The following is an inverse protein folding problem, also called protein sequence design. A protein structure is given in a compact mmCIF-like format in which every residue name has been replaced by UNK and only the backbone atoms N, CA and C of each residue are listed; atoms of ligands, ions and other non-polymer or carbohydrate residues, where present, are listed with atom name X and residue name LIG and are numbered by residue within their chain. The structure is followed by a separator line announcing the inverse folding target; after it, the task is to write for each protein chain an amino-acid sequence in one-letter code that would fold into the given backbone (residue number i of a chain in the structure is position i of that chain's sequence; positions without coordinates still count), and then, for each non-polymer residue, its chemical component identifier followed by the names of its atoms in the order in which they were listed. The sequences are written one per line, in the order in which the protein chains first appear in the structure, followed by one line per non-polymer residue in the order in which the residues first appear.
data_IF_942376402561
#
_entry.id   IF_942376402561
#
_cell.length_a   1.000
_cell.length_b   1.000
_cell.length_c   1.000
_cell.angle_alpha   90.00
_cell.angle_beta   90.00
_cell.angle_gamma   90.00
#
_symmetry.space_group_name_H-M   'P 1'
#
loop_
_entity.id
_entity.type
_entity.pdbx_description
1 polymer ?
#
# COMPACT_ATOMS: atom_id res chain seq x y z
N UNK A 1 28.43 -23.91 -13.80
CA UNK A 1 27.56 -21.92 -13.71
C UNK A 1 26.46 -22.01 -14.73
N UNK A 2 25.50 -21.77 -14.32
CA UNK A 2 24.05 -21.53 -14.53
C UNK A 2 23.86 -20.34 -15.79
N UNK A 3 23.93 -20.59 -17.19
CA UNK A 3 23.89 -19.63 -18.09
C UNK A 3 22.55 -18.81 -18.33
N UNK A 4 22.61 -17.67 -17.75
CA UNK A 4 20.94 -17.07 -17.70
C UNK A 4 20.47 -16.60 -19.42
N UNK A 5 18.94 -17.28 -19.37
CA UNK A 5 18.75 -17.37 -20.68
C UNK A 5 18.48 -16.36 -21.01
N UNK A 6 18.55 -15.58 -22.47
CA UNK A 6 18.24 -14.12 -23.02
C UNK A 6 16.94 -13.81 -22.66
N UNK A 7 16.38 -12.63 -22.16
CA UNK A 7 14.79 -12.05 -22.19
C UNK A 7 14.69 -11.15 -23.32
N UNK A 8 13.15 -11.50 -23.70
CA UNK A 8 12.73 -10.99 -24.90
C UNK A 8 13.16 -9.08 -24.41
N UNK A 9 12.80 -8.82 -23.39
CA UNK A 9 13.47 -7.38 -22.91
C UNK A 9 14.55 -6.88 -23.64
N UNK A 10 15.46 -7.82 -23.50
CA UNK A 10 16.89 -7.62 -23.70
C UNK A 10 16.87 -7.27 -25.47
N UNK A 11 16.13 -7.30 -26.37
CA UNK A 11 15.94 -7.18 -27.62
C UNK A 11 15.32 -5.35 -27.70
N UNK A 12 15.08 -5.21 -26.71
CA UNK A 12 14.43 -3.68 -26.83
C UNK A 12 15.37 -2.33 -27.04
N UNK A 13 16.46 -3.02 -27.72
CA UNK A 13 17.67 -1.58 -27.54
C UNK A 13 17.93 -0.58 -26.59
N UNK A 14 16.96 -0.29 -25.87
CA UNK A 14 17.21 0.83 -25.03
C UNK A 14 17.47 0.63 -23.75
N UNK A 15 17.94 1.89 -22.93
CA UNK A 15 18.66 1.39 -21.49
C UNK A 15 17.63 0.51 -20.78
N UNK A 16 18.10 0.09 -19.90
CA UNK A 16 17.11 -0.02 -18.83
C UNK A 16 16.50 0.82 -18.28
N UNK A 17 14.87 1.00 -18.19
CA UNK A 17 14.65 2.01 -16.86
C UNK A 17 14.93 1.50 -15.56
N UNK A 18 14.86 2.37 -14.41
CA UNK A 18 15.18 2.12 -13.37
C UNK A 18 12.97 2.12 -12.96
N UNK A 19 12.73 1.40 -12.62
CA UNK A 19 11.90 1.47 -11.90
C UNK A 19 12.06 1.18 -10.46
N UNK A 20 11.79 1.73 -9.21
CA UNK A 20 11.76 1.85 -8.15
C UNK A 20 10.91 1.14 -7.15
N UNK A 21 10.47 0.39 -8.34
CA UNK A 21 9.56 -1.47 -7.91
C UNK A 21 8.40 -0.67 -6.91
N UNK A 22 7.54 -2.02 -6.59
CA UNK A 22 6.38 -1.40 -5.49
C UNK A 22 6.72 -1.70 -4.13
N UNK A 23 6.67 0.05 -3.71
CA UNK A 23 6.93 0.36 -1.98
C UNK A 23 6.55 -1.08 -1.28
N UNK A 24 7.08 -1.48 -0.44
CA UNK A 24 6.39 -2.80 0.06
C UNK A 24 5.39 -2.32 0.99
N UNK A 25 4.92 -0.83 1.15
CA UNK A 25 3.90 -0.32 2.48
C UNK A 25 2.74 -0.23 2.09
N UNK A 26 2.62 -0.27 0.29
CA UNK A 26 1.10 -0.01 -0.15
C UNK A 26 -0.02 -0.65 -0.35
N UNK A 27 -1.25 -0.37 -0.06
CA UNK A 27 -2.23 -1.15 0.05
C UNK A 27 -2.27 -1.33 1.29
N UNK A 28 -1.98 -1.04 2.27
CA UNK A 28 -1.82 -1.62 4.01
C UNK A 28 -2.69 -0.90 4.74
N UNK A 29 -3.22 0.59 4.52
CA UNK A 29 -4.34 1.78 4.93
C UNK A 29 -5.81 0.99 4.28
N UNK A 30 -5.75 0.84 2.42
CA UNK A 30 -6.98 0.26 2.04
C UNK A 30 -7.20 -1.02 2.79
N UNK A 31 -6.21 -2.31 3.32
CA UNK A 31 -6.30 -3.56 3.67
C UNK A 31 -6.95 -3.10 5.20
N UNK A 32 -6.61 -2.34 6.04
CA UNK A 32 -6.95 -2.34 6.97
C UNK A 32 -8.49 -1.84 7.36
N UNK A 33 -8.52 -0.46 6.81
CA UNK A 33 -9.84 0.22 6.16
C UNK A 33 -11.07 -1.08 5.71
N UNK A 34 -10.49 -1.75 4.59
CA UNK A 34 -11.30 -2.97 4.15
C UNK A 34 -11.51 -3.97 5.10
N UNK A 35 -10.78 -4.58 6.01
CA UNK A 35 -10.74 -5.26 6.99
C UNK A 35 -11.73 -4.88 7.91
N UNK A 36 -11.71 -3.48 8.46
CA UNK A 36 -12.89 -2.85 9.46
C UNK A 36 -14.05 -2.93 8.49
N UNK A 37 -14.23 -2.89 7.76
CA UNK A 37 -15.71 -2.64 7.26
C UNK A 37 -16.44 -3.86 6.77
N UNK A 38 -15.37 -5.10 6.69
CA UNK A 38 -15.87 -6.68 6.59
C UNK A 38 -16.25 -6.76 8.21
N UNK A 39 -15.30 -6.99 8.92
CA UNK A 39 -15.72 -6.89 10.70
C UNK A 39 -16.92 -6.42 10.95
N UNK A 40 -17.09 -5.24 10.26
CA UNK A 40 -18.55 -4.74 11.04
C UNK A 40 -20.15 -5.31 10.02
N UNK A 41 -19.82 -6.55 9.43
CA UNK A 41 -20.70 -7.22 8.64
C UNK A 41 -20.39 -6.61 7.22
N UNK A 42 -20.26 -5.58 6.61
CA UNK A 42 -20.23 -5.15 5.25
C UNK A 42 -20.02 -6.58 4.11
N UNK A 43 -20.55 -6.35 2.97
CA UNK A 43 -20.21 -6.84 2.26
C UNK A 43 -18.68 -6.94 1.40
N UNK A 44 -18.19 -7.98 0.59
CA UNK A 44 -17.24 -7.70 0.29
C UNK A 44 -16.95 -6.58 -0.72
N UNK A 45 -17.84 -6.42 -1.39
CA UNK A 45 -18.11 -4.74 -2.26
C UNK A 45 -18.12 -3.88 -1.97
N UNK A 46 -18.96 -3.84 -0.71
CA UNK A 46 -19.45 -2.58 -0.02
C UNK A 46 -17.85 -1.97 0.34
N UNK A 47 -17.33 -2.99 1.20
CA UNK A 47 -15.85 -2.83 1.97
C UNK A 47 -14.90 -2.63 1.32
N UNK A 48 -14.86 -2.95 0.14
CA UNK A 48 -14.33 -2.16 -1.35
C UNK A 48 -14.02 -1.12 -1.87
N UNK A 49 -15.37 -0.78 -1.67
CA UNK A 49 -15.88 0.86 -1.65
C UNK A 49 -15.47 1.66 -0.99
N UNK A 50 -15.82 1.26 0.40
CA UNK A 50 -15.53 2.06 1.43
C UNK A 50 -13.81 2.13 1.86
N UNK A 51 -13.05 1.38 0.99
CA UNK A 51 -11.28 1.00 1.45
C UNK A 51 -10.77 1.78 0.04
N UNK A 52 -11.97 2.63 -0.85
CA UNK A 52 -11.78 2.86 -2.12
C UNK A 52 -10.74 2.05 -3.24
N UNK A 53 -10.58 1.05 -3.04
CA UNK A 53 -10.21 -0.47 -3.99
C UNK A 53 -11.37 -0.88 -5.10
N UNK A 54 -11.09 -1.31 -5.84
CA UNK A 54 -11.50 -2.01 -6.83
C UNK A 54 -12.34 -3.33 -6.41
N UNK A 55 -13.49 -3.59 -6.94
CA UNK A 55 -14.19 -4.48 -6.34
C UNK A 55 -13.84 -5.84 -6.42
N UNK A 56 -13.48 -5.73 -7.87
CA UNK A 56 -12.22 -7.38 -7.88
C UNK A 56 -11.13 -7.32 -7.51
N UNK A 57 -10.26 -6.10 -6.45
CA UNK A 57 -9.33 -6.25 -5.68
C UNK A 57 -10.12 -6.84 -4.17
N UNK A 58 -11.08 -6.16 -3.97
CA UNK A 58 -11.99 -6.39 -2.50
C UNK A 58 -12.18 -8.10 -2.35
N UNK A 59 -12.99 -8.53 -3.16
CA UNK A 59 -13.52 -10.28 -3.78
C UNK A 59 -12.68 -10.88 -3.70
N UNK A 60 -11.24 -10.45 -4.08
CA UNK A 60 -10.07 -11.48 -4.18
C UNK A 60 -9.25 -11.11 -2.64
N UNK A 61 -8.98 -10.26 -1.89
CA UNK A 61 -8.77 -10.18 -1.49
C UNK A 61 -9.13 -11.32 0.12
N UNK A 62 -10.81 -11.16 0.10
CA UNK A 62 -11.31 -11.93 1.10
C UNK A 62 -11.65 -13.34 0.40
N UNK A 63 -11.44 -13.79 -0.93
CA UNK A 63 -11.31 -14.97 -1.01
C UNK A 63 -9.57 -15.61 -0.95
N UNK A 64 -8.97 -14.83 -1.24
CA UNK A 64 -7.68 -15.35 -0.85
C UNK A 64 -7.18 -15.22 0.79
N UNK A 65 -8.22 -14.65 1.78
CA UNK A 65 -8.09 -14.96 3.10
C UNK A 65 -8.62 -15.85 3.89
N UNK A 66 -9.54 -16.71 2.80
CA UNK A 66 -10.71 -17.38 3.09
C UNK A 66 -12.03 -16.96 4.05
N UNK A 67 -12.32 -15.62 3.83
CA UNK A 67 -13.35 -14.72 4.53
C UNK A 67 -13.02 -14.12 5.54
N UNK A 68 -12.47 -14.36 6.65
CA UNK A 68 -11.48 -13.76 7.69
C UNK A 68 -10.32 -12.84 7.63
N UNK A 69 -10.15 -11.44 7.81
CA UNK A 69 -8.82 -10.84 8.38
C UNK A 69 -7.87 -11.63 8.64
N UNK A 70 -6.74 -11.65 7.78
CA UNK A 70 -5.60 -11.72 8.70
C UNK A 70 -5.31 -10.94 10.08
N UNK A 71 -4.67 -11.80 10.98
CA UNK A 71 -3.99 -11.31 12.32
C UNK A 71 -3.67 -9.98 12.18
N UNK A 72 -2.87 -9.08 11.64
CA UNK A 72 -2.26 -8.06 11.48
C UNK A 72 -3.66 -7.05 11.03
N UNK A 73 -4.77 -7.38 10.55
CA UNK A 73 -5.78 -6.39 10.29
C UNK A 73 -7.29 -6.53 11.52
N UNK A 74 -7.08 -7.59 12.08
CA UNK A 74 -7.67 -7.94 12.80
C UNK A 74 -8.33 -7.05 13.78
N UNK A 75 -9.62 -6.78 14.47
CA UNK A 75 -9.92 -5.20 15.02
C UNK A 75 -9.40 -5.53 16.85
N UNK A 76 -8.65 -6.42 17.48
CA UNK A 76 -7.92 -6.65 18.46
C UNK A 76 -5.99 -6.35 17.78
N UNK A 77 -6.11 -6.30 16.34
CA UNK A 77 -4.68 -6.25 16.13
C UNK A 77 -3.80 -4.61 16.71
N UNK A 78 -3.05 -4.68 17.59
CA UNK A 78 -2.00 -3.54 17.81
C UNK A 78 -2.17 -2.62 16.77
N UNK A 79 -2.25 -1.00 17.43
CA UNK A 79 -1.70 0.02 16.51
C UNK A 79 -0.82 -0.08 15.79
N UNK A 80 -0.51 0.59 14.92
CA UNK A 80 1.30 0.71 14.08
C UNK A 80 1.85 1.52 15.22
N UNK A 81 2.94 0.90 15.58
CA UNK A 81 4.25 1.57 15.95
C UNK A 81 4.26 2.89 15.91
N UNK A 82 3.79 3.94 16.24
CA UNK A 82 4.17 5.73 16.31
C UNK A 82 5.56 6.01 16.41
N UNK A 83 6.54 5.24 16.01
CA UNK A 83 7.86 5.45 15.97
C UNK A 83 8.34 5.97 14.58
N UNK A 84 7.38 5.60 13.32
CA UNK A 84 7.72 5.45 11.77
C UNK A 84 6.26 5.99 11.16
N UNK A 85 6.97 7.24 10.11
CA UNK A 85 5.56 8.10 9.71
C UNK A 85 5.38 7.04 8.50
N UNK A 86 3.71 7.00 8.65
CA UNK A 86 2.42 6.67 7.57
C UNK A 86 3.43 6.91 6.34
N UNK A 87 2.40 6.29 5.40
CA UNK A 87 2.25 6.50 3.93
C UNK A 87 2.14 8.20 3.72
N UNK A 88 0.60 8.59 3.71
CA UNK A 88 0.26 9.53 4.08
C UNK A 88 1.11 10.92 4.44
N UNK A 89 1.71 10.34 5.68
CA UNK A 89 2.53 11.82 6.77
C UNK A 89 3.98 11.40 5.34
N UNK A 90 4.35 10.63 4.46
CA UNK A 90 5.44 10.75 3.79
C UNK A 90 5.29 11.10 2.47
N UNK A 91 3.50 11.02 2.25
CA UNK A 91 3.57 12.07 0.87
C UNK A 91 3.52 13.42 1.09
N UNK A 92 2.34 13.68 2.29
CA UNK A 92 2.93 15.15 2.65
C UNK A 92 3.93 15.75 2.93
N UNK A 93 5.14 14.94 3.29
CA UNK A 93 6.56 15.40 3.58
C UNK A 93 7.11 15.58 2.13
N UNK A 94 6.61 14.81 1.12
CA UNK A 94 7.33 14.87 -0.66
C UNK A 94 6.64 16.12 -1.22
N UNK A 95 5.02 16.27 -0.49
CA UNK A 95 4.39 17.32 -1.03
C UNK A 95 5.24 19.18 -0.88
N UNK A 96 5.19 18.64 0.52
CA UNK A 96 5.69 19.98 1.36
C UNK A 96 7.70 20.33 0.69
N UNK A 97 8.37 19.08 0.51
CA UNK A 97 9.73 19.37 -0.43
C UNK A 97 9.52 19.57 -1.73
N UNK A 98 8.83 19.46 -2.36
CA UNK A 98 8.23 19.69 -3.92
C UNK A 98 7.74 21.27 -3.97
N UNK A 99 7.71 21.55 -3.03
CA UNK A 99 7.04 23.43 -2.57
C UNK A 99 8.32 24.13 -2.12
N UNK A 100 9.71 23.70 -1.81
CA UNK A 100 10.59 24.21 -1.43
C UNK A 100 10.64 24.84 0.13
N UNK A 101 9.47 23.57 1.01
CA UNK A 101 9.77 23.92 2.29
C UNK A 101 10.78 23.71 3.02
N UNK A 102 11.32 24.23 3.99
CA UNK A 102 12.27 24.15 4.88
C UNK A 102 12.30 23.09 5.67
N UNK A 103 13.39 22.11 5.94
CA UNK A 103 12.89 20.87 7.15
C UNK A 103 12.42 21.38 8.48
N UNK A 104 12.56 22.76 9.04
CA UNK A 104 12.41 23.40 9.99
C UNK A 104 10.62 23.22 10.23
N UNK A 105 10.01 23.98 8.88
CA UNK A 105 9.06 24.07 8.65
C UNK A 105 7.96 23.01 8.50
N UNK A 106 8.65 21.84 7.79
CA UNK A 106 8.02 20.65 7.75
C UNK A 106 8.08 20.11 9.12
N UNK A 107 8.96 19.63 10.01
CA UNK A 107 8.44 19.66 11.59
C UNK A 107 7.59 20.19 11.96
N UNK A 108 6.65 21.71 12.06
CA UNK A 108 6.10 22.12 12.59
C UNK A 108 4.69 22.01 12.29
N UNK A 109 4.52 21.27 10.67
CA UNK A 109 3.19 20.96 10.31
C UNK A 109 3.35 19.40 10.60
N UNK A 110 4.20 18.47 10.44
CA UNK A 110 3.81 17.08 10.92
C UNK A 110 4.23 17.12 12.60
#
# INVERSE_FOLDING_TARGET
MMQRSKRRSDRAGRAPLHSPGRPPVTGRGERRAFWAAVAVGSSSEEAAAAAGIPQAVGARWFRKAGGMAPAMYMLWAKPLSGRYLSLSEREDIVLMRVQGSSVRATARQA
#
